data_IF_807271879215
#
_entry.id   IF_807271879215
#
_cell.length_a   1.000
_cell.length_b   1.000
_cell.length_c   1.000
_cell.angle_alpha   90.00
_cell.angle_beta   90.00
_cell.angle_gamma   90.00
#
_symmetry.space_group_name_H-M   'P 1'
#
loop_
_entity.id
_entity.type
_entity.pdbx_description
1 polymer ?
#
# COMPACT_ATOMS: atom_id res chain seq x y z
N UNK A 1 -7.11 -1.80 17.38
CA UNK A 1 -6.47 -2.37 15.73
C UNK A 1 -5.63 -1.19 15.51
N UNK A 2 -4.98 -1.15 14.89
CA UNK A 2 -3.65 -0.06 14.29
C UNK A 2 -4.16 0.89 12.95
N UNK A 3 -3.43 1.48 13.45
CA UNK A 3 -3.68 2.38 12.05
C UNK A 3 -3.06 1.51 10.63
N UNK A 4 -2.36 0.65 10.58
CA UNK A 4 -1.84 0.21 9.89
C UNK A 4 -2.83 -0.94 9.36
N UNK A 5 -3.29 -1.69 10.09
CA UNK A 5 -4.09 -2.94 10.18
C UNK A 5 -5.41 -2.53 9.85
N UNK A 6 -5.81 -1.42 10.44
CA UNK A 6 -7.44 -0.32 9.80
C UNK A 6 -7.27 0.06 8.48
N UNK A 7 -6.01 0.83 7.66
CA UNK A 7 -6.15 1.31 6.87
C UNK A 7 -5.70 0.36 5.98
N UNK A 8 -5.16 -1.18 6.13
CA UNK A 8 -4.87 -2.31 4.90
C UNK A 8 -6.26 -3.13 4.82
N UNK A 9 -7.41 -3.16 5.95
CA UNK A 9 -8.64 -3.68 5.89
C UNK A 9 -9.29 -2.75 4.81
N UNK A 10 -9.41 -1.62 5.15
CA UNK A 10 -10.33 -0.42 4.49
C UNK A 10 -9.94 -0.31 2.88
N UNK A 11 -8.31 -0.44 2.54
CA UNK A 11 -8.11 -0.25 0.98
C UNK A 11 -8.42 -1.27 0.83
N UNK A 12 -7.97 -2.93 1.07
CA UNK A 12 -8.55 -4.30 0.40
C UNK A 12 -10.12 -4.02 0.12
N UNK A 13 -10.95 -3.88 1.35
CA UNK A 13 -12.34 -3.26 0.99
C UNK A 13 -12.20 -2.52 -0.39
N UNK A 14 -11.95 -1.64 -0.18
CA UNK A 14 -11.79 -0.37 -1.37
C UNK A 14 -11.54 -1.36 -3.26
N UNK A 15 -10.60 -2.08 -2.86
CA UNK A 15 -10.37 -3.35 -3.73
C UNK A 15 -10.72 -3.91 -4.25
N UNK A 16 -11.87 -4.71 -4.10
CA UNK A 16 -12.89 -5.01 -3.36
C UNK A 16 -13.98 -4.38 -4.38
N UNK A 17 -14.42 -3.38 -4.13
CA UNK A 17 -15.39 -2.28 -4.57
C UNK A 17 -15.26 -2.48 -5.70
N UNK A 18 -13.92 -1.71 -5.93
CA UNK A 18 -13.38 -0.64 -7.28
C UNK A 18 -13.45 -1.52 -8.67
N UNK A 19 -12.75 -2.84 -8.29
CA UNK A 19 -11.91 -3.82 -9.62
C UNK A 19 -10.65 -3.09 -9.78
N UNK A 20 -10.03 -3.90 -10.95
CA UNK A 20 -8.73 -3.82 -11.21
C UNK A 20 -7.95 -2.23 -12.07
N UNK A 21 -9.43 -1.71 -12.99
CA UNK A 21 -9.16 -0.86 -13.78
C UNK A 21 -9.67 0.54 -13.69
N UNK A 22 -9.77 0.92 -12.23
CA UNK A 22 -9.79 2.07 -11.99
C UNK A 22 -9.04 3.56 -11.61
N UNK A 23 -9.04 4.38 -11.87
CA UNK A 23 -8.10 5.56 -11.70
C UNK A 23 -7.28 5.56 -10.45
N UNK A 24 -5.85 5.85 -9.91
CA UNK A 24 -5.46 6.53 -8.54
C UNK A 24 -5.06 7.42 -8.85
N UNK A 25 -4.24 8.40 -7.76
CA UNK A 25 -3.81 9.73 -7.97
C UNK A 25 -2.39 9.05 -7.92
N UNK A 26 -1.76 7.78 -7.85
CA UNK A 26 -0.23 7.57 -8.23
C UNK A 26 -0.37 7.64 -9.84
N UNK A 27 0.32 8.44 -10.72
CA UNK A 27 0.60 8.97 -11.81
C UNK A 27 0.64 7.85 -12.94
N UNK A 28 -0.23 7.24 -14.08
CA UNK A 28 0.12 5.94 -14.74
C UNK A 28 0.08 4.71 -14.31
N UNK A 29 -0.74 4.53 -12.85
CA UNK A 29 -1.14 3.94 -12.01
C UNK A 29 -2.40 3.58 -12.04
N UNK A 30 -3.15 2.52 -12.54
CA UNK A 30 -4.71 2.13 -12.28
C UNK A 30 -4.92 1.17 -10.55
N UNK A 31 -5.93 1.11 -10.05
CA UNK A 31 -5.95 -0.11 -9.10
C UNK A 31 -4.72 -1.49 -9.25
N UNK A 32 -4.90 -1.97 -10.14
CA UNK A 32 -4.16 -2.99 -10.22
C UNK A 32 -2.68 -3.10 -10.34
N UNK A 33 -2.11 -1.88 -10.96
CA UNK A 33 -0.80 -1.70 -11.00
C UNK A 33 -0.32 -1.05 -9.02
N UNK A 34 -1.06 -0.31 -8.51
CA UNK A 34 -1.48 0.09 -6.99
C UNK A 34 -1.19 -1.19 -6.36
N UNK A 35 -2.14 -2.37 -6.48
CA UNK A 35 -2.54 -3.65 -5.73
C UNK A 35 -1.18 -4.60 -5.60
N UNK A 36 -0.66 -4.87 -6.94
CA UNK A 36 0.19 -4.94 -7.01
C UNK A 36 1.54 -4.32 -6.32
N UNK A 37 2.13 -3.41 -6.96
CA UNK A 37 2.90 -2.89 -5.74
C UNK A 37 3.25 -3.07 -4.57
N UNK A 38 1.65 -3.12 -3.65
CA UNK A 38 1.27 -3.43 -2.17
C UNK A 38 2.05 -4.84 -1.92
N UNK A 39 1.23 -5.87 -2.82
CA UNK A 39 1.79 -7.41 -2.42
C UNK A 39 3.31 -7.41 -2.84
N UNK A 40 4.22 -7.17 -3.96
CA UNK A 40 5.13 -7.53 -3.78
C UNK A 40 6.05 -6.30 -2.40
N UNK A 41 5.29 -5.21 -2.21
CA UNK A 41 6.55 -5.02 -0.91
C UNK A 41 6.18 -5.72 0.21
N UNK A 42 5.30 -6.32 0.12
CA UNK A 42 5.01 -7.15 1.29
C UNK A 42 5.47 -9.10 1.37
N UNK A 43 5.65 -9.28 0.68
CA UNK A 43 5.89 -10.28 -0.22
C UNK A 43 7.81 -10.74 -0.92
N UNK A 44 7.66 -9.89 -1.75
CA UNK A 44 8.88 -10.28 -2.91
C UNK A 44 9.96 -8.61 -2.70
N UNK A 45 10.18 -8.98 -1.55
CA UNK A 45 11.77 -8.15 -1.82
C UNK A 45 12.74 -7.72 -2.86
N UNK A 46 13.08 -8.55 -3.34
CA UNK A 46 14.07 -9.09 -4.68
C UNK A 46 13.04 -8.35 -5.96
N UNK A 47 11.79 -8.39 -5.97
CA UNK A 47 11.08 -7.80 -6.90
C UNK A 47 10.86 -5.98 -6.82
N UNK A 48 10.14 -5.76 -5.85
CA UNK A 48 10.30 -4.45 -4.65
C UNK A 48 11.40 -3.71 -4.86
N UNK A 49 12.80 -4.63 -5.27
CA UNK A 49 13.80 -3.54 -5.05
C UNK A 49 14.28 -2.26 -6.09
N UNK A 50 13.60 -2.81 -7.40
CA UNK A 50 13.30 -2.28 -8.28
C UNK A 50 12.52 -0.89 -8.89
N UNK A 51 12.16 -0.84 -7.84
CA UNK A 51 11.03 0.33 -7.91
C UNK A 51 12.14 1.76 -7.25
N UNK A 52 13.21 0.99 -6.77
CA UNK A 52 13.84 2.24 -5.69
C UNK A 52 15.11 2.32 -7.21
N UNK A 53 15.86 0.86 -7.62
CA UNK A 53 16.85 0.45 -8.06
C UNK A 53 16.65 0.41 -9.51
N UNK A 54 17.12 1.03 -10.84
CA UNK A 54 16.69 1.04 -11.96
C UNK A 54 17.07 -0.14 -12.77
N UNK A 55 18.28 -0.58 -12.35
CA UNK A 55 18.73 -1.66 -13.31
C UNK A 55 18.10 -2.84 -12.71
N UNK A 56 17.24 -3.02 -11.78
CA UNK A 56 16.53 -3.95 -11.29
C UNK A 56 14.76 -3.86 -11.36
N UNK A 57 14.91 -2.66 -12.41
CA UNK A 57 13.30 -2.79 -12.54
C UNK A 57 12.60 -3.68 -13.85
N UNK A 58 13.46 -4.24 -14.69
CA UNK A 58 12.67 -5.27 -15.78
C UNK A 58 12.62 -6.42 -14.94
N UNK A 59 13.35 -6.76 -13.76
CA UNK A 59 13.33 -8.13 -12.88
C UNK A 59 11.38 -7.33 -12.09
N UNK A 60 11.18 -6.31 -11.49
CA UNK A 60 10.44 -6.08 -11.28
C UNK A 60 8.91 -6.22 -11.87
N UNK A 61 9.37 -5.44 -13.35
CA UNK A 61 8.25 -5.71 -14.30
C UNK A 61 7.81 -7.05 -14.39
N UNK A 62 8.47 -7.64 -14.90
CA UNK A 62 8.56 -9.21 -14.85
C UNK A 62 7.63 -10.03 -14.03
N UNK A 63 7.91 -9.96 -13.20
CA UNK A 63 7.13 -10.43 -11.60
C UNK A 63 5.93 -9.93 -11.17
N UNK A 64 5.76 -8.73 -11.40
CA UNK A 64 4.46 -7.91 -11.86
C UNK A 64 3.39 -8.37 -12.37
N UNK A 65 4.14 -8.39 -14.15
CA UNK A 65 3.53 -9.01 -14.70
C UNK A 65 2.93 -10.74 -14.75
N UNK A 66 3.50 -11.96 -14.13
CA UNK A 66 3.14 -12.44 -13.14
C UNK A 66 1.72 -12.47 -12.54
N UNK A 67 2.29 -11.48 -11.37
CA UNK A 67 0.80 -10.99 -10.78
C UNK A 67 -0.39 -10.91 -11.43
N UNK A 68 -0.11 -9.68 -12.16
CA UNK A 68 -1.48 -9.50 -13.22
C UNK A 68 -2.18 -10.67 -13.82
N UNK A 69 -1.50 -11.35 -14.16
CA UNK A 69 -2.24 -12.57 -14.86
C UNK A 69 -3.11 -13.35 -13.50
N UNK A 70 -3.34 -13.29 -12.45
CA UNK A 70 -3.85 -13.76 -10.65
C UNK A 70 -5.30 -13.28 -11.06
N UNK A 71 -6.34 -14.00 -10.71
CA UNK A 71 -7.29 -13.39 -10.61
C UNK A 71 -7.43 -12.10 -9.31
N UNK A 72 -7.99 -10.92 -9.81
CA UNK A 72 -8.23 -10.09 -8.62
C UNK A 72 -8.25 -10.53 -7.11
N UNK A 73 -9.85 -11.18 -7.20
CA UNK A 73 -9.89 -11.55 -5.69
C UNK A 73 -8.84 -12.18 -5.18
N UNK A 74 -8.21 -13.17 -5.59
CA UNK A 74 -7.17 -13.47 -5.07
C UNK A 74 -6.31 -12.70 -4.62
N UNK A 75 -5.82 -11.33 -5.51
CA UNK A 75 -4.40 -10.64 -5.62
C UNK A 75 -5.45 -9.80 -3.85
N UNK A 76 -6.43 -9.22 -3.62
CA UNK A 76 -6.89 -8.46 -3.27
C UNK A 76 -6.64 -9.32 -1.31
N UNK A 77 -7.28 -10.62 -1.84
CA UNK A 77 -7.05 -11.53 -0.74
C UNK A 77 -5.36 -11.74 -0.09
N UNK A 78 -4.82 -11.55 -0.73
CA UNK A 78 -3.08 -12.26 -0.01
C UNK A 78 -2.79 -10.35 0.26
N UNK A 79 -3.01 -9.59 0.00
CA UNK A 79 -2.76 -8.04 0.04
C UNK A 79 -3.89 -8.06 1.91
N UNK A 80 -5.04 -7.82 1.91
CA UNK A 80 -5.93 -8.44 3.02
C UNK A 80 -5.12 -9.31 4.12
N UNK A 81 -4.29 -10.24 3.79
CA UNK A 81 -3.70 -11.47 4.68
C UNK A 81 -2.11 -10.30 5.37
N UNK A 82 -1.96 -9.14 4.68
CA UNK A 82 -0.59 -8.89 5.20
C UNK A 82 0.69 -9.62 5.01
N UNK A 83 2.04 -9.36 5.44
CA UNK A 83 3.21 -9.43 5.10
C UNK A 83 3.74 -10.81 5.62
N UNK A 84 3.66 -12.02 4.46
CA UNK A 84 3.83 -12.76 5.51
C UNK A 84 4.95 -12.92 6.71
N UNK A 85 4.67 -14.49 7.15
CA UNK A 85 5.33 -14.33 8.77
C UNK A 85 7.02 -14.08 8.69
N UNK A 86 7.61 -13.98 7.91
CA UNK A 86 8.94 -14.17 7.53
C UNK A 86 9.37 -12.92 7.43
N UNK A 87 8.32 -11.95 7.09
CA UNK A 87 8.89 -10.72 7.43
C UNK A 87 8.81 -9.85 8.62
N UNK A 88 9.54 -9.24 9.00
CA UNK A 88 9.86 -8.51 10.06
C UNK A 88 8.91 -7.33 10.57
N UNK A 89 9.02 -6.61 8.55
CA UNK A 89 7.86 -5.16 8.82
C UNK A 89 6.71 -5.62 9.16
N UNK A 90 5.98 -6.64 9.14
CA UNK A 90 4.64 -7.18 9.45
C UNK A 90 4.60 -7.41 10.65
N UNK A 91 5.69 -7.50 11.88
CA UNK A 91 5.23 -7.91 13.10
C UNK A 91 4.85 -6.56 14.36
N UNK A 92 3.94 -6.24 15.00
CA UNK A 92 3.83 -5.61 15.97
C UNK A 92 4.11 -3.79 15.72
N UNK A 93 5.22 -3.69 16.75
CA UNK A 93 5.52 -2.03 16.46
C UNK A 93 6.11 -1.79 15.18
N UNK A 94 6.80 -2.96 14.29
CA UNK A 94 7.68 -2.47 13.05
C UNK A 94 6.76 -2.71 12.38
N UNK A 95 4.99 -3.28 11.87
CA UNK A 95 4.28 -3.01 11.30
C UNK A 95 3.62 -1.43 11.03
N UNK A 96 3.39 -1.24 12.93
CA UNK A 96 3.08 0.38 12.84
C UNK A 96 3.97 1.55 12.31
N UNK A 97 5.36 0.97 12.52
CA UNK A 97 5.86 2.52 12.14
C UNK A 97 6.24 2.16 10.63
N UNK A 98 6.42 1.22 9.93
CA UNK A 98 6.96 1.09 8.50
C UNK A 98 5.96 0.61 7.22
N UNK A 99 4.70 0.49 8.40
CA UNK A 99 3.07 0.42 7.39
C UNK A 99 1.89 1.31 7.33
N UNK A 100 1.83 1.67 8.60
CA UNK A 100 1.17 3.01 9.09
C UNK A 100 0.78 3.89 7.42
N UNK A 101 1.97 4.73 7.77
CA UNK A 101 1.90 5.38 6.60
C UNK A 101 1.55 4.97 5.39
N UNK A 102 2.60 4.10 4.70
CA UNK A 102 2.20 3.28 3.25
C UNK A 102 0.87 3.06 3.14
N UNK A 103 0.44 2.84 4.17
CA UNK A 103 -0.81 2.03 3.80
C UNK A 103 -2.60 3.46 4.08
N UNK A 104 -1.96 4.19 5.00
CA UNK A 104 -2.77 5.13 4.82
C UNK A 104 -2.70 6.16 3.26
N UNK A 105 -1.72 6.74 3.21
CA UNK A 105 -1.08 7.24 1.89
C UNK A 105 -1.82 6.36 0.78
N UNK A 106 -1.53 4.98 0.57
CA UNK A 106 -2.06 4.55 -1.11
C UNK A 106 -3.49 4.38 -0.64
N UNK A 107 -4.28 4.08 0.48
CA UNK A 107 -5.48 4.55 0.88
C UNK A 107 -6.48 6.06 0.26
N UNK A 108 -5.51 6.62 0.38
CA UNK A 108 -6.23 8.08 0.09
C UNK A 108 -5.34 8.35 -1.37
N UNK A 109 -4.55 7.50 -2.11
CA UNK A 109 -4.39 7.52 -3.56
C UNK A 109 -5.52 6.44 -4.12
N UNK A 110 -6.10 6.06 -3.69
CA UNK A 110 -7.11 4.89 -4.98
C UNK A 110 -8.27 5.60 -4.04
N UNK A 111 -8.71 6.27 -3.25
CA UNK A 111 -9.63 7.11 -2.81
C UNK A 111 -10.20 8.38 -3.72
N UNK A 112 -9.12 9.47 -3.72
CA UNK A 112 -8.91 10.23 -4.09
C UNK A 112 -8.60 9.90 -5.89
N UNK A 113 -8.68 8.78 -6.23
CA UNK A 113 -8.52 8.98 -7.74
C UNK A 113 -9.96 8.73 -8.77
N UNK A 114 -11.02 8.66 -7.40
CA UNK A 114 -12.39 8.23 -7.67
C UNK A 114 -13.10 9.70 -8.27
N UNK A 115 -14.11 9.91 -9.39
CA UNK A 115 -14.75 10.86 -9.28
C UNK A 115 -15.94 10.83 -7.71
N UNK A 116 -15.92 12.15 -7.03
CA UNK A 116 -16.84 12.51 -6.21
C UNK A 116 -16.19 12.23 -4.92
N UNK A 117 -14.86 11.44 -4.66
CA UNK A 117 -14.41 11.86 -3.52
C UNK A 117 -14.38 12.82 -2.45
N UNK A 118 -14.68 12.19 -0.84
CA UNK A 118 -14.50 13.31 -0.15
C UNK A 118 -13.31 12.94 1.01
N UNK A 119 -12.87 13.77 1.97
CA UNK A 119 -12.55 13.76 2.50
C UNK A 119 -12.87 12.87 3.65
N UNK A 120 -12.10 12.28 4.54
CA UNK A 120 -12.60 10.97 6.00
C UNK A 120 -12.54 12.01 6.92
N UNK A 121 -13.17 11.49 8.09
CA UNK A 121 -13.45 11.71 9.37
C UNK A 121 -12.45 11.09 9.87
N UNK A 122 -11.38 11.12 10.54
CA UNK A 122 -10.17 10.08 11.23
C UNK A 122 -10.51 10.37 12.59
N UNK A 123 -10.21 9.19 13.20
CA UNK A 123 -10.63 9.13 14.48
C UNK A 123 -9.82 9.09 15.29
N UNK A 124 -9.71 10.35 16.93
CA UNK A 124 -8.61 10.87 17.25
C UNK A 124 -7.46 9.86 17.48
N UNK A 125 -7.42 8.88 17.87
CA UNK A 125 -6.09 7.51 17.38
C UNK A 125 -5.82 7.51 16.80
N UNK A 126 -6.14 8.05 15.08
CA UNK A 126 -5.31 7.61 13.59
C UNK A 126 -4.64 9.00 13.60
N UNK A 127 -5.24 10.16 13.52
CA UNK A 127 -4.47 11.58 13.68
C UNK A 127 -3.36 11.53 14.56
N UNK A 128 -3.62 10.83 15.62
CA UNK A 128 -2.27 11.31 16.77
C UNK A 128 -1.25 10.09 16.10
N UNK A 129 -1.34 8.98 15.75
CA UNK A 129 -0.38 8.11 14.75
C UNK A 129 -0.23 8.59 13.83
N UNK A 130 -0.71 9.60 13.00
CA UNK A 130 -0.27 10.32 11.46
C UNK A 130 0.60 11.37 12.05
N UNK A 131 0.11 12.35 13.16
CA UNK A 131 1.62 13.32 13.40
C UNK A 131 2.08 13.17 13.90
N UNK A 132 2.48 11.55 14.57
CA UNK A 132 3.98 11.23 15.11
C UNK A 132 4.73 10.96 14.14
N UNK A 133 3.94 10.06 13.01
CA UNK A 133 5.07 9.51 11.40
C UNK A 133 5.77 10.80 10.81
N UNK A 134 4.33 11.74 10.76
CA UNK A 134 5.25 13.20 9.71
C UNK A 134 6.14 14.19 10.97
N UNK A 135 6.24 14.01 12.02
CA UNK A 135 6.77 14.39 13.12
C UNK A 135 8.86 13.58 13.40
N UNK A 136 8.29 12.32 12.42
CA UNK A 136 9.47 11.85 12.93
C UNK A 136 10.45 12.12 11.79
N UNK A 137 12.22 11.91 11.97
CA UNK A 137 13.12 12.50 11.12
C UNK A 137 12.83 11.77 9.85
N UNK A 138 12.73 10.46 9.78
CA UNK A 138 12.23 10.20 8.74
C UNK A 138 11.42 10.25 7.52
N UNK A 139 10.24 10.94 8.27
CA UNK A 139 9.25 11.45 7.11
C UNK A 139 9.99 12.71 6.60
N UNK A 140 10.37 13.70 7.41
CA UNK A 140 11.32 14.60 7.02
C UNK A 140 12.78 14.38 5.91
N UNK A 141 12.74 13.46 5.50
CA UNK A 141 13.81 12.98 5.50
C UNK A 141 13.21 12.82 3.48
N UNK A 142 11.95 12.22 4.22
CA UNK A 142 11.07 11.91 2.67
C UNK A 142 10.07 13.02 1.63
N UNK A 143 10.21 14.06 2.42
CA UNK A 143 9.86 15.09 1.79
C UNK A 143 10.25 15.88 1.25
N UNK A 144 11.86 16.10 1.73
CA UNK A 144 12.60 16.68 1.03
C UNK A 144 13.33 16.37 -0.55
#
# INVERSE_FOLDING_TARGET
MTLAQSERAALADLFDELGPDQPTLCEGWDTQDLLIHLVLRDGRPDAFAGTIVKPLQGWTDRVAAGYAKRPWSELVQQYRSGPPVWNPAGWGKLNELTNGGEMFIHHEDARRGQPGWEPRDLDPASVAELEKMLGSRVSKLALR
#
